data_IF_337173054816
#
_entry.id   IF_337173054816
#
_cell.length_a   1.000
_cell.length_b   1.000
_cell.length_c   1.000
_cell.angle_alpha   90.00
_cell.angle_beta   90.00
_cell.angle_gamma   90.00
#
_symmetry.space_group_name_H-M   'P 1'
#
loop_
_entity.id
_entity.type
_entity.pdbx_description
1 polymer ?
#
# COMPACT_ATOMS: atom_id res chain seq x y z
N UNK A 1 -3.26 14.14 -13.81
CA UNK A 1 -4.71 13.99 -13.17
C UNK A 1 -4.48 12.45 -11.90
N UNK A 2 -4.85 12.81 -10.93
CA UNK A 2 -5.11 11.80 -9.89
C UNK A 2 -5.81 10.85 -10.40
N UNK A 3 -5.72 8.95 -10.55
CA UNK A 3 -6.42 8.20 -10.43
C UNK A 3 -6.32 7.37 -9.41
N UNK A 4 -7.58 6.34 -8.83
CA UNK A 4 -7.78 5.32 -7.74
C UNK A 4 -8.37 4.28 -8.41
N UNK A 5 -7.24 3.21 -8.13
CA UNK A 5 -7.58 2.08 -8.43
C UNK A 5 -7.89 1.46 -7.20
N UNK A 6 -9.24 0.17 -6.97
CA UNK A 6 -9.19 -0.60 -6.11
C UNK A 6 -9.20 -1.95 -5.76
N UNK A 7 -8.41 -2.78 -5.34
CA UNK A 7 -8.15 -3.70 -5.50
C UNK A 7 -8.04 -5.13 -4.18
N UNK A 8 -9.60 -5.58 -4.32
CA UNK A 8 -10.28 -6.05 -3.46
C UNK A 8 -9.54 -7.71 -2.98
N UNK A 9 -8.95 -7.65 -1.94
CA UNK A 9 -8.60 -8.77 -1.48
C UNK A 9 -9.62 -9.87 -0.98
N UNK A 10 -9.73 -11.58 -1.75
CA UNK A 10 -10.66 -12.09 -1.39
C UNK A 10 -10.48 -12.54 0.23
N UNK A 11 -10.68 -11.83 0.71
CA UNK A 11 -10.61 -12.27 2.50
C UNK A 11 -11.87 -11.75 3.32
N UNK A 12 -13.24 -12.11 3.09
CA UNK A 12 -14.27 -11.32 3.73
C UNK A 12 -14.70 -11.93 4.81
N UNK A 13 -14.75 -11.15 6.14
CA UNK A 13 -14.99 -11.27 7.13
C UNK A 13 -15.69 -10.35 7.94
N UNK A 14 -16.14 -10.84 9.37
CA UNK A 14 -16.60 -9.99 10.28
C UNK A 14 -15.48 -8.79 10.37
N UNK A 15 -14.35 -8.66 10.29
CA UNK A 15 -13.26 -7.77 10.08
C UNK A 15 -13.32 -6.86 9.25
N UNK A 16 -12.96 -7.90 7.92
CA UNK A 16 -12.53 -7.18 6.89
C UNK A 16 -13.97 -6.95 6.05
N UNK A 17 -14.68 -7.02 6.14
CA UNK A 17 -16.54 -7.12 5.52
C UNK A 17 -16.04 -7.78 4.08
N UNK A 18 -16.12 -7.12 2.73
CA UNK A 18 -16.31 -8.25 1.56
C UNK A 18 -14.91 -8.39 1.42
N UNK A 19 -13.30 -7.53 2.17
CA UNK A 19 -12.28 -8.37 1.85
C UNK A 19 -11.06 -6.73 1.86
N UNK A 20 -10.20 -6.77 2.17
CA UNK A 20 -9.02 -5.79 2.34
C UNK A 20 -8.91 -4.89 1.00
N UNK A 21 -9.31 -3.50 1.25
CA UNK A 21 -9.05 -2.55 -0.25
C UNK A 21 -7.66 -2.56 -0.26
N UNK A 22 -6.88 -2.93 -1.35
CA UNK A 22 -5.54 -2.13 -1.33
C UNK A 22 -6.13 -1.00 -2.68
N UNK A 23 -5.47 -0.24 -2.51
CA UNK A 23 -5.34 1.32 -3.37
C UNK A 23 -4.11 1.20 -4.41
N UNK A 24 -4.40 1.57 -5.68
CA UNK A 24 -3.55 1.99 -6.43
C UNK A 24 -3.80 3.44 -6.91
N UNK A 25 -2.90 4.26 -6.62
CA UNK A 25 -2.89 5.82 -6.43
C UNK A 25 -1.74 5.99 -7.09
N UNK A 26 -2.37 7.07 -8.32
CA UNK A 26 -1.39 7.50 -9.45
C UNK A 26 -1.61 8.70 -9.90
N UNK A 27 -0.48 9.58 -10.21
CA UNK A 27 -0.38 10.58 -11.04
C UNK A 27 0.88 10.80 -12.13
N UNK A 28 0.54 11.33 -13.18
CA UNK A 28 1.55 11.49 -14.02
C UNK A 28 2.85 10.21 -14.42
N UNK A 29 2.18 9.11 -14.52
CA UNK A 29 2.87 8.10 -14.74
C UNK A 29 3.74 7.27 -13.80
N UNK A 30 3.78 8.13 -12.33
CA UNK A 30 4.08 7.24 -11.12
C UNK A 30 2.85 7.02 -10.69
N UNK A 31 3.11 6.05 -8.95
CA UNK A 31 2.27 5.30 -8.69
C UNK A 31 2.31 5.39 -6.98
N UNK A 32 1.63 5.29 -6.03
CA UNK A 32 1.78 4.22 -4.68
C UNK A 32 0.79 3.61 -4.37
N UNK A 33 1.54 2.47 -3.90
CA UNK A 33 -0.23 1.29 -3.46
C UNK A 33 -0.06 0.92 -1.89
N UNK A 34 -1.16 1.11 -1.48
CA UNK A 34 -1.70 1.46 -0.10
C UNK A 34 -2.68 0.15 0.60
N UNK A 35 -1.95 -0.54 1.28
CA UNK A 35 -2.39 -2.06 2.16
C UNK A 35 -2.13 -2.66 1.17
N UNK A 36 -1.55 -3.86 0.48
CA UNK A 36 -0.73 -4.68 0.05
C UNK A 36 -1.60 -6.01 0.42
N UNK A 37 -2.48 -5.79 1.51
CA UNK A 37 -3.44 -7.04 2.63
C UNK A 37 -2.75 -8.20 2.81
N UNK A 38 -2.96 -9.35 3.48
CA UNK A 38 -2.83 -10.45 4.07
C UNK A 38 -1.76 -11.07 2.74
N UNK A 39 -1.10 -11.87 3.06
CA UNK A 39 -0.24 -12.90 2.10
C UNK A 39 -1.05 -13.28 1.56
N UNK A 40 -1.53 -12.98 -0.05
CA UNK A 40 -2.39 -13.48 -1.21
C UNK A 40 -1.62 -13.70 -2.29
N UNK A 41 -1.48 -14.31 -3.30
CA UNK A 41 -0.66 -14.75 -4.27
C UNK A 41 -1.56 -14.06 -5.31
N UNK A 42 -2.69 -13.77 -5.43
CA UNK A 42 -3.53 -14.09 -6.41
C UNK A 42 -4.03 -12.65 -6.24
N UNK A 43 -4.01 -11.99 -5.17
CA UNK A 43 -4.56 -10.65 -4.81
C UNK A 43 -3.21 -9.57 -4.99
N UNK A 44 -2.19 -10.24 -4.37
CA UNK A 44 -0.39 -9.83 -4.75
C UNK A 44 -0.15 -9.63 -6.10
N UNK A 45 -0.68 -10.54 -6.89
CA UNK A 45 -0.71 -10.45 -8.61
C UNK A 45 -1.74 -9.38 -8.83
N UNK A 46 -2.97 -9.61 -9.27
CA UNK A 46 -3.97 -8.59 -9.32
C UNK A 46 -3.33 -7.02 -8.71
N UNK A 47 -3.08 -6.78 -7.90
CA UNK A 47 -2.51 -5.78 -7.36
C UNK A 47 -1.24 -4.63 -8.10
N UNK A 48 -0.05 -5.97 -8.55
CA UNK A 48 0.68 -5.67 -9.64
C UNK A 48 0.27 -5.58 -10.80
N UNK A 49 -0.79 -6.13 -11.40
CA UNK A 49 -1.05 -6.13 -12.69
C UNK A 49 -2.09 -4.65 -12.91
N UNK A 50 -2.45 -4.08 -11.99
CA UNK A 50 -3.37 -3.06 -11.39
C UNK A 50 -2.44 -1.20 -11.50
N UNK A 51 -0.89 -1.67 -10.99
CA UNK A 51 0.14 -1.28 -10.70
C UNK A 51 1.13 -0.79 -12.48
N UNK A 52 0.54 -1.55 -13.17
CA UNK A 52 1.47 -2.09 -14.17
C UNK A 52 1.62 -1.05 -15.08
N UNK A 53 2.86 -0.48 -16.15
CA UNK A 53 2.93 0.43 -16.38
C UNK A 53 3.33 2.27 -15.54
N UNK A 54 2.96 1.60 -14.38
CA UNK A 54 3.38 3.03 -13.35
C UNK A 54 4.85 2.74 -12.96
N UNK A 55 5.59 3.76 -12.35
CA UNK A 55 6.99 3.84 -11.72
C UNK A 55 5.92 4.32 -10.64
N UNK A 56 6.53 2.84 -9.65
CA UNK A 56 6.04 2.30 -8.08
C UNK A 56 7.22 3.26 -7.50
N UNK A 57 6.68 4.09 -6.48
CA UNK A 57 7.83 4.95 -5.59
C UNK A 57 7.44 4.91 -4.21
N UNK A 58 6.65 4.04 -3.76
CA UNK A 58 6.20 3.39 -2.52
C UNK A 58 5.36 2.60 -2.20
N UNK A 59 5.76 1.80 -1.36
CA UNK A 59 4.13 0.94 -0.87
C UNK A 59 3.74 1.61 0.43
N UNK A 60 2.63 1.80 0.72
CA UNK A 60 2.18 2.44 1.86
C UNK A 60 1.47 1.64 2.96
N UNK A 61 1.47 1.50 4.21
CA UNK A 61 0.86 0.51 5.42
C UNK A 61 0.10 1.40 6.32
N UNK A 62 -1.15 1.47 6.31
CA UNK A 62 -1.85 2.23 7.24
C UNK A 62 -1.43 1.93 8.61
N UNK A 63 -2.01 0.58 8.78
CA UNK A 63 -1.36 0.27 10.02
C UNK A 63 -1.12 -1.26 10.15
N UNK A 64 -0.85 -2.08 11.15
CA UNK A 64 0.24 -2.59 11.44
C UNK A 64 -0.88 -4.73 11.90
N UNK A 65 -2.19 -4.24 11.17
CA UNK A 65 -3.19 -5.19 11.38
C UNK A 65 -2.97 -6.38 9.87
N UNK A 66 -3.51 -7.60 10.82
CA UNK A 66 -2.75 -9.09 9.68
C UNK A 66 -3.65 -9.02 8.53
N UNK A 67 -4.72 -8.18 8.29
CA UNK A 67 -5.39 -7.74 6.83
C UNK A 67 -4.82 -6.48 6.38
N UNK A 68 -4.11 -6.09 6.57
CA UNK A 68 -3.47 -5.05 5.91
C UNK A 68 -1.77 -5.01 5.20
N UNK A 69 -1.24 -5.30 6.52
CA UNK A 69 0.65 -4.85 6.29
C UNK A 69 1.46 -6.44 5.90
N UNK A 70 0.55 -7.68 6.23
CA UNK A 70 1.74 -8.93 5.69
C UNK A 70 2.11 -8.90 4.47
N UNK A 71 1.78 -8.43 3.16
CA UNK A 71 1.64 -8.12 2.08
C UNK A 71 3.36 -7.44 1.77
N UNK A 72 3.48 -6.39 2.43
CA UNK A 72 4.22 -4.89 2.12
C UNK A 72 5.32 -5.12 1.98
N UNK A 73 6.38 -5.33 2.79
CA UNK A 73 7.95 -5.74 2.80
C UNK A 73 7.98 -6.33 1.43
N UNK A 74 7.36 -7.63 1.21
CA UNK A 74 7.52 -8.75 -0.19
C UNK A 74 7.27 -8.13 -1.41
N UNK A 75 6.03 -7.39 -1.29
CA UNK A 75 5.95 -6.73 -2.25
C UNK A 75 6.72 -5.23 -2.61
N UNK A 76 7.26 -4.36 -1.45
CA UNK A 76 8.27 -3.51 -1.45
C UNK A 76 9.55 -3.86 -2.08
N UNK A 77 10.22 -4.67 -1.63
CA UNK A 77 11.16 -5.36 -2.12
C UNK A 77 11.14 -6.26 -3.33
N UNK A 78 9.98 -6.53 -4.25
CA UNK A 78 9.58 -6.84 -5.64
C UNK A 78 10.11 -6.19 -6.34
N UNK A 79 9.29 -4.94 -5.99
CA UNK A 79 9.68 -3.68 -6.81
C UNK A 79 10.69 -2.40 -6.82
N UNK A 80 11.58 -2.97 -5.77
CA UNK A 80 12.73 -1.89 -5.30
C UNK A 80 12.41 -0.69 -4.70
N UNK A 81 11.16 -0.43 -3.93
CA UNK A 81 10.94 0.42 -3.43
C UNK A 81 10.77 0.66 -2.04
N UNK A 82 10.67 1.65 -1.18
CA UNK A 82 10.70 1.67 0.05
C UNK A 82 9.22 0.93 0.59
N UNK A 83 9.22 0.23 1.90
CA UNK A 83 7.90 -0.09 2.19
C UNK A 83 7.91 1.50 3.58
N UNK A 84 6.62 1.86 3.43
CA UNK A 84 6.37 2.81 4.19
C UNK A 84 4.85 3.42 5.47
N UNK A 85 5.58 3.38 6.51
CA UNK A 85 4.51 3.20 8.08
C UNK A 85 4.61 4.14 9.31
N UNK A 86 4.06 3.91 10.23
CA UNK A 86 3.87 4.46 11.22
C UNK A 86 5.05 3.76 12.01
N UNK A 87 4.59 3.16 12.39
CA UNK A 87 5.94 1.81 13.46
C UNK A 87 5.71 0.26 12.53
N UNK A 88 6.48 -0.64 13.11
CA UNK A 88 6.92 -2.06 12.89
C UNK A 88 6.17 -2.42 13.66
N UNK A 89 5.42 -3.68 12.86
CA UNK A 89 4.29 -4.64 13.58
C UNK A 89 4.30 -6.12 13.40
N UNK A 90 3.70 -6.99 13.45
CA UNK A 90 3.64 -8.43 13.10
C UNK A 90 3.61 -8.27 11.50
N UNK A 91 4.73 -9.27 11.27
CA UNK A 91 5.00 -9.23 9.65
C UNK A 91 5.28 -8.06 8.83
N UNK A 92 5.40 -6.87 9.22
CA UNK A 92 5.94 -5.38 8.60
C UNK A 92 6.65 -5.01 9.67
N UNK A 93 8.39 -4.58 8.81
CA UNK A 93 9.43 -3.53 8.72
C UNK A 93 9.38 -2.66 8.13
N UNK A 94 8.93 -1.30 8.37
CA UNK A 94 8.95 -0.01 7.72
C UNK A 94 10.48 0.22 7.43
N UNK A 95 10.83 0.64 5.64
CA UNK A 95 12.03 1.21 5.43
C UNK A 95 12.71 2.25 5.79
N UNK A 96 10.94 2.96 5.57
CA UNK A 96 10.57 4.33 6.36
C UNK A 96 9.59 4.65 7.39
N UNK A 97 9.72 5.13 8.33
CA UNK A 97 9.12 5.63 9.32
C UNK A 97 8.20 7.35 8.65
N UNK A 98 6.41 7.27 8.81
CA UNK A 98 6.10 8.42 8.78
C UNK A 98 5.30 8.63 9.88
N UNK A 99 5.57 9.72 9.77
CA UNK A 99 4.79 10.59 11.39
C UNK A 99 3.35 11.48 10.89
N UNK A 100 3.15 12.47 11.40
CA UNK A 100 2.15 13.48 11.21
C UNK A 100 2.29 14.48 10.67
N UNK A 101 2.09 14.51 9.24
CA UNK A 101 2.36 15.73 7.78
C UNK A 101 3.49 15.03 7.13
N UNK A 102 4.22 13.80 7.33
CA UNK A 102 4.87 13.48 6.28
C UNK A 102 4.58 13.04 5.15
N UNK A 103 5.09 13.71 4.00
CA UNK A 103 4.90 13.88 2.15
C UNK A 103 5.28 12.37 2.01
N UNK A 104 4.60 11.66 0.72
CA UNK A 104 5.04 11.17 0.08
C UNK A 104 4.77 11.38 -1.28
N UNK A 105 5.59 12.02 -2.41
CA UNK A 105 4.97 12.45 -3.53
C UNK A 105 5.50 11.20 -4.89
N UNK A 106 4.38 11.74 -6.16
CA UNK A 106 4.67 10.43 -6.88
C UNK A 106 3.81 11.51 -8.68
N UNK A 107 4.66 11.08 -9.77
CA UNK A 107 4.09 12.60 -10.37
C UNK A 107 3.91 14.11 -9.84
N UNK A 108 3.17 14.22 -10.11
CA UNK A 108 2.61 15.74 -9.86
C UNK A 108 1.70 15.68 -8.59
N UNK A 109 1.97 14.96 -7.68
CA UNK A 109 1.15 14.68 -6.90
C UNK A 109 1.61 14.13 -5.36
N UNK A 110 0.86 14.44 -4.42
CA UNK A 110 0.96 14.28 -3.27
C UNK A 110 0.14 13.10 -2.02
N UNK A 111 0.35 12.32 -1.20
CA UNK A 111 0.00 11.54 -0.12
C UNK A 111 0.70 12.42 0.72
N UNK A 112 -0.15 13.02 2.03
CA UNK A 112 0.38 13.63 3.23
C UNK A 112 -0.53 12.47 4.17
N UNK A 113 0.99 12.22 5.01
CA UNK A 113 0.32 11.42 6.45
C UNK A 113 -0.24 12.48 7.65
N UNK A 114 -1.76 11.24 8.13
CA UNK A 114 -2.12 11.97 8.93
C UNK A 114 -2.14 10.82 10.14
N UNK A 115 -1.80 11.39 11.45
CA UNK A 115 -1.75 10.39 12.61
C UNK A 115 -2.94 10.63 12.95
N UNK A 116 -3.99 9.24 13.07
CA UNK A 116 -5.61 8.79 13.27
C UNK A 116 -5.40 7.90 14.15
N UNK A 117 -5.36 8.34 15.87
CA UNK A 117 -4.52 7.07 16.56
C UNK A 117 -6.44 6.63 17.11
#
# INVERSE_FOLDING_TARGET
MISVTTVLCPNPGPFTGPGTNTYVVSSEGSAVIIDPGPVHEGHQRATLDAASGFEIVAVLVTHTHPDHAPGANAMAQHLEVPACGFAPGPHFVPDRLLTDGDVVAFGDAEIVAVHTP
#
